data_IF_387431453039
#
_entry.id   IF_387431453039
#
_cell.length_a   1.000
_cell.length_b   1.000
_cell.length_c   1.000
_cell.angle_alpha   90.00
_cell.angle_beta   90.00
_cell.angle_gamma   90.00
#
_symmetry.space_group_name_H-M   'P 1'
#
loop_
_entity.id
_entity.type
_entity.pdbx_description
1 polymer ?
#
# COMPACT_ATOMS: atom_id res chain seq x y z
N UNK A 1 13.64 8.16 39.37
CA UNK A 1 13.44 7.35 37.76
C UNK A 1 12.45 8.01 36.61
N UNK A 2 11.51 8.68 36.90
CA UNK A 2 10.52 9.08 35.62
C UNK A 2 11.00 9.62 34.76
N UNK A 3 12.05 10.89 35.12
CA UNK A 3 12.66 12.04 34.32
C UNK A 3 13.99 11.29 33.49
N UNK A 4 14.55 10.11 33.77
CA UNK A 4 15.74 9.59 32.79
C UNK A 4 14.98 8.99 32.21
N UNK A 5 13.64 8.00 32.41
CA UNK A 5 12.74 6.88 31.32
C UNK A 5 12.04 8.38 30.13
N UNK A 6 11.28 9.46 30.90
CA UNK A 6 10.77 10.58 29.64
C UNK A 6 11.61 10.99 28.47
N UNK A 7 12.99 11.15 29.20
CA UNK A 7 14.46 11.62 28.11
C UNK A 7 14.52 10.30 26.97
N UNK A 8 14.74 9.75 27.61
CA UNK A 8 15.17 8.57 26.60
C UNK A 8 13.85 8.50 25.62
N UNK A 9 12.72 8.69 25.76
CA UNK A 9 11.73 7.66 25.22
C UNK A 9 11.78 9.37 23.70
N UNK A 10 12.17 10.77 24.05
CA UNK A 10 11.84 11.57 23.47
C UNK A 10 13.49 11.44 22.63
N UNK A 11 14.71 10.73 23.33
CA UNK A 11 15.70 10.84 21.69
C UNK A 11 15.25 9.57 21.20
N UNK A 12 14.37 8.56 21.61
CA UNK A 12 13.82 7.85 20.35
C UNK A 12 12.96 8.44 19.55
N UNK A 13 12.01 9.04 19.95
CA UNK A 13 10.71 9.81 19.28
C UNK A 13 11.90 10.62 18.05
N UNK A 14 12.80 11.48 18.64
CA UNK A 14 14.14 12.47 17.50
C UNK A 14 14.51 11.15 16.65
N UNK A 15 15.34 10.16 17.15
CA UNK A 15 15.33 9.01 16.05
C UNK A 15 14.64 8.56 14.97
N UNK A 16 13.84 8.41 15.52
CA UNK A 16 12.56 7.61 14.28
C UNK A 16 11.92 8.86 13.34
N UNK A 17 11.73 10.15 14.00
CA UNK A 17 11.41 11.29 13.21
C UNK A 17 13.03 11.50 11.85
N UNK A 18 14.26 11.37 12.24
CA UNK A 18 14.98 11.38 11.42
C UNK A 18 15.47 9.68 10.30
N UNK A 19 14.89 8.67 11.41
CA UNK A 19 14.81 7.45 10.10
C UNK A 19 13.89 7.81 9.15
N UNK A 20 12.81 8.06 9.87
CA UNK A 20 11.46 8.43 8.65
C UNK A 20 12.31 9.49 7.39
N UNK A 21 12.53 10.72 7.86
CA UNK A 21 13.46 11.32 6.89
C UNK A 21 14.36 11.31 5.99
N UNK A 22 15.18 9.71 6.51
CA UNK A 22 16.32 9.10 5.52
C UNK A 22 15.42 8.19 4.69
N UNK A 23 14.57 7.64 4.93
CA UNK A 23 13.84 6.50 4.67
C UNK A 23 13.31 7.08 3.20
N UNK A 24 12.62 8.44 3.51
CA UNK A 24 11.42 8.93 2.60
C UNK A 24 12.30 9.17 1.41
N UNK A 25 13.81 9.85 1.68
CA UNK A 25 14.36 10.15 0.58
C UNK A 25 15.44 9.09 0.23
N UNK A 26 14.99 8.19 0.53
CA UNK A 26 15.81 6.96 -0.12
C UNK A 26 14.33 6.17 -0.85
N UNK A 27 13.59 6.12 -1.12
CA UNK A 27 12.69 6.13 -1.24
C UNK A 27 11.89 6.76 -2.30
N UNK A 28 12.25 8.32 -2.53
CA UNK A 28 12.18 9.23 -3.14
C UNK A 28 13.10 9.06 -4.57
N UNK A 29 14.56 8.95 -4.20
CA UNK A 29 15.81 8.70 -5.02
C UNK A 29 15.44 7.61 -5.99
N UNK A 30 15.21 6.13 -5.31
CA UNK A 30 14.63 5.52 -5.86
C UNK A 30 13.59 5.64 -6.87
N UNK A 31 12.56 5.83 -6.54
CA UNK A 31 11.11 6.25 -7.34
C UNK A 31 11.76 6.72 -8.83
N UNK A 32 12.11 8.55 -8.27
CA UNK A 32 12.58 9.13 -9.23
C UNK A 32 13.53 8.74 -10.56
N UNK A 33 14.36 7.88 -9.85
CA UNK A 33 15.50 6.85 -10.66
C UNK A 33 14.89 5.80 -11.39
N UNK A 34 14.21 5.34 -10.59
CA UNK A 34 13.40 4.41 -11.49
C UNK A 34 12.20 4.73 -13.02
N UNK A 35 11.69 6.28 -12.19
CA UNK A 35 11.14 6.88 -13.85
C UNK A 35 11.59 7.10 -14.61
N UNK A 36 12.89 7.72 -14.31
CA UNK A 36 14.02 8.09 -15.47
C UNK A 36 14.89 7.36 -15.96
N UNK A 37 14.75 6.09 -16.05
CA UNK A 37 15.93 4.87 -16.42
C UNK A 37 14.75 3.54 -17.01
N UNK A 38 13.34 3.87 -16.84
CA UNK A 38 12.25 2.77 -16.89
C UNK A 38 12.17 3.20 -18.46
N UNK A 39 11.81 2.41 -19.29
CA UNK A 39 11.32 2.13 -20.81
C UNK A 39 9.98 1.96 -21.04
N UNK A 40 9.42 2.13 -22.21
CA UNK A 40 8.17 2.39 -22.48
C UNK A 40 7.49 1.01 -22.67
N UNK A 41 8.10 -0.27 -21.51
CA UNK A 41 6.86 -1.31 -21.57
C UNK A 41 6.04 -0.91 -20.60
N UNK A 42 4.86 -1.34 -21.53
CA UNK A 42 3.07 -1.15 -20.88
C UNK A 42 2.95 -2.71 -21.04
N UNK A 43 2.04 -2.91 -20.02
CA UNK A 43 1.20 -3.90 -19.50
C UNK A 43 -0.48 -4.35 -20.31
N UNK A 44 -0.95 -4.71 -20.99
CA UNK A 44 -2.89 -4.68 -21.21
C UNK A 44 -3.07 -5.03 -19.96
N UNK A 45 -4.30 -3.90 -19.83
CA UNK A 45 -5.26 -4.25 -18.75
C UNK A 45 -7.11 -4.84 -19.53
N UNK A 46 -7.83 -5.49 -19.64
CA UNK A 46 -9.04 -6.10 -20.08
C UNK A 46 -10.21 -5.95 -19.62
N UNK A 47 -11.29 -5.53 -20.25
CA UNK A 47 -12.62 -5.52 -19.58
C UNK A 47 -13.07 -7.25 -20.43
N UNK A 48 -13.80 -7.84 -19.59
CA UNK A 48 -14.51 -8.66 -20.09
C UNK A 48 -16.08 -8.83 -20.34
N UNK A 49 -16.67 -8.55 -21.41
CA UNK A 49 -17.97 -8.83 -21.27
C UNK A 49 -18.86 -9.52 -22.07
N UNK A 50 -19.92 -9.52 -22.12
CA UNK A 50 -20.39 -10.72 -22.69
C UNK A 50 -21.02 -10.24 -24.60
N UNK A 51 -20.23 -10.80 -25.66
CA UNK A 51 -20.82 -10.86 -26.89
C UNK A 51 -21.93 -11.40 -27.38
N UNK A 52 -22.98 -11.17 -27.67
CA UNK A 52 -23.85 -12.19 -28.20
C UNK A 52 -23.95 -12.87 -29.67
N UNK A 53 -23.89 -14.22 -29.88
CA UNK A 53 -23.38 -14.40 -31.83
C UNK A 53 -25.30 -14.75 -31.63
N UNK A 54 -25.60 -14.31 -32.67
CA UNK A 54 -27.01 -14.43 -33.29
C UNK A 54 -26.99 -16.08 -34.35
N UNK A 55 -26.19 -16.74 -34.81
CA UNK A 55 -25.81 -17.97 -35.27
C UNK A 55 -26.26 -18.83 -34.46
N UNK A 56 -25.60 -19.16 -33.13
CA UNK A 56 -25.37 -19.72 -31.99
C UNK A 56 -27.15 -19.91 -31.23
N UNK A 57 -27.24 -18.26 -30.96
CA UNK A 57 -27.96 -17.81 -29.85
C UNK A 57 -27.70 -17.98 -28.55
N UNK A 58 -25.85 -17.84 -28.23
CA UNK A 58 -25.08 -18.18 -27.62
C UNK A 58 -24.33 -16.66 -26.79
N UNK A 59 -24.03 -16.55 -25.67
CA UNK A 59 -23.18 -15.72 -24.55
C UNK A 59 -21.74 -16.13 -24.66
N UNK A 60 -21.01 -15.27 -25.26
CA UNK A 60 -19.66 -15.66 -24.80
C UNK A 60 -18.82 -14.47 -24.63
N UNK A 61 -17.60 -14.86 -23.82
CA UNK A 61 -16.84 -13.34 -23.04
C UNK A 61 -16.18 -13.09 -24.48
N UNK A 62 -16.30 -11.52 -24.25
CA UNK A 62 -15.37 -10.40 -25.78
C UNK A 62 -14.31 -10.08 -24.63
N UNK A 63 -13.29 -10.32 -24.63
CA UNK A 63 -11.81 -9.48 -24.28
C UNK A 63 -11.66 -8.12 -24.61
N UNK A 64 -11.76 -7.26 -24.49
CA UNK A 64 -11.52 -5.68 -25.16
C UNK A 64 -10.63 -4.77 -24.31
N UNK A 65 -9.79 -4.75 -25.30
CA UNK A 65 -8.01 -3.47 -24.41
C UNK A 65 -9.03 -2.37 -23.83
N UNK A 66 -8.73 -2.36 -22.44
CA UNK A 66 -8.93 -0.82 -21.37
C UNK A 66 -8.17 -0.21 -21.53
N UNK A 67 -6.92 -0.66 -21.01
CA UNK A 67 -5.73 0.81 -21.10
C UNK A 67 -4.53 -0.17 -21.06
N UNK A 68 -3.30 -0.17 -21.32
CA UNK A 68 -2.04 -0.07 -21.45
C UNK A 68 -1.07 0.73 -20.25
N UNK A 69 -1.03 0.01 -19.04
CA UNK A 69 -0.15 0.58 -18.09
C UNK A 69 1.14 0.26 -18.67
N UNK A 70 2.03 1.64 -18.68
CA UNK A 70 3.25 1.64 -18.43
C UNK A 70 3.71 1.10 -16.98
N UNK A 71 4.27 -0.08 -17.22
CA UNK A 71 5.55 -0.61 -15.92
C UNK A 71 6.20 0.39 -15.19
N UNK A 72 7.05 0.86 -15.55
CA UNK A 72 8.15 1.57 -15.35
C UNK A 72 7.45 2.80 -14.00
N UNK A 73 6.76 3.31 -14.93
CA UNK A 73 6.17 4.21 -13.80
C UNK A 73 5.40 4.38 -12.74
N UNK A 74 4.58 3.24 -13.10
CA UNK A 74 3.72 2.37 -11.94
C UNK A 74 4.61 1.77 -10.70
N UNK A 75 5.78 1.20 -11.21
CA UNK A 75 6.74 0.54 -10.06
C UNK A 75 7.30 2.12 -9.01
N UNK A 76 7.64 3.44 -9.92
CA UNK A 76 8.12 4.54 -9.57
C UNK A 76 6.83 4.97 -8.57
N UNK A 77 5.62 4.57 -9.13
CA UNK A 77 4.29 5.10 -7.84
C UNK A 77 4.56 4.63 -6.50
N UNK A 78 4.71 3.30 -6.52
CA UNK A 78 4.18 2.65 -5.07
C UNK A 78 5.83 2.87 -4.43
N UNK A 79 7.01 3.33 -5.29
CA UNK A 79 7.83 3.98 -3.90
C UNK A 79 7.63 5.78 -3.35
N UNK A 80 7.28 6.11 -4.52
CA UNK A 80 6.98 7.59 -4.29
C UNK A 80 5.75 8.00 -2.82
N UNK A 81 4.79 6.61 -3.18
CA UNK A 81 3.45 6.49 -2.01
C UNK A 81 4.52 6.18 -1.00
N UNK A 82 5.10 5.92 -0.32
CA UNK A 82 6.07 5.49 0.65
C UNK A 82 7.28 6.74 1.10
N UNK A 83 7.72 7.00 0.28
CA UNK A 83 8.26 8.29 0.09
C UNK A 83 7.50 9.50 0.74
N UNK A 84 5.80 9.77 0.08
CA UNK A 84 5.33 10.67 0.55
C UNK A 84 4.99 10.44 2.18
N UNK A 85 4.61 8.78 2.71
CA UNK A 85 3.87 8.63 3.89
C UNK A 85 5.57 8.90 4.82
N UNK A 86 6.59 8.93 4.44
CA UNK A 86 7.53 9.11 5.28
C UNK A 86 7.64 10.20 5.57
N UNK A 87 8.28 10.96 4.47
CA UNK A 87 7.71 12.69 4.69
C UNK A 87 6.58 13.35 5.45
N UNK A 88 5.61 12.81 5.27
CA UNK A 88 4.52 13.40 6.35
C UNK A 88 3.90 12.97 7.55
N UNK A 89 5.01 12.01 7.73
CA UNK A 89 5.06 10.91 9.42
C UNK A 89 6.41 12.30 9.75
N UNK A 90 8.00 12.77 9.35
CA UNK A 90 8.37 13.09 9.45
C UNK A 90 8.09 14.85 10.04
N UNK A 91 6.73 15.09 9.31
CA UNK A 91 6.69 17.08 9.13
C UNK A 91 5.69 16.96 9.67
N UNK A 92 4.49 17.25 9.44
CA UNK A 92 3.40 17.54 9.60
C UNK A 92 2.28 16.72 10.52
N UNK A 93 2.51 15.29 10.15
CA UNK A 93 2.13 14.26 10.67
C UNK A 93 2.72 14.00 11.94
N UNK A 94 3.90 14.52 12.63
CA UNK A 94 5.08 13.77 13.70
C UNK A 94 4.24 14.23 14.45
N UNK A 95 3.27 14.63 15.17
CA UNK A 95 2.69 14.79 16.70
C UNK A 95 1.77 13.94 16.55
N UNK A 96 1.25 13.65 16.08
CA UNK A 96 -0.19 12.58 15.45
C UNK A 96 0.60 10.96 15.37
N UNK A 97 1.33 11.00 14.66
CA UNK A 97 2.71 10.08 14.82
C UNK A 97 3.00 9.47 16.16
N UNK A 98 3.50 10.31 16.77
CA UNK A 98 4.01 10.34 18.22
C UNK A 98 3.03 9.66 19.10
N UNK A 99 1.72 10.57 19.14
CA UNK A 99 0.68 10.08 19.85
C UNK A 99 0.45 8.97 19.63
N UNK A 100 -0.26 8.50 18.37
CA UNK A 100 -0.43 6.98 17.88
C UNK A 100 0.82 5.82 18.62
N UNK A 101 1.95 6.48 18.17
CA UNK A 101 3.19 5.72 19.05
C UNK A 101 2.94 4.94 20.71
N UNK A 102 2.56 6.51 21.40
CA UNK A 102 2.54 6.16 22.72
C UNK A 102 1.49 5.34 23.11
N UNK A 103 0.55 5.08 22.11
CA UNK A 103 -0.48 3.66 21.88
C UNK A 103 -0.25 2.49 21.39
N UNK A 104 0.74 2.65 21.22
CA UNK A 104 1.44 1.05 20.37
C UNK A 104 0.75 1.42 19.03
N UNK A 105 0.32 2.23 18.14
CA UNK A 105 -0.41 2.15 17.13
C UNK A 105 -0.09 2.79 15.96
N UNK A 106 0.56 2.77 15.00
CA UNK A 106 0.87 3.35 13.41
C UNK A 106 -0.04 3.29 12.34
N UNK A 107 -1.17 4.12 12.39
CA UNK A 107 -2.32 4.15 11.03
C UNK A 107 -1.66 4.69 10.30
N UNK A 108 -0.93 5.52 9.81
CA UNK A 108 -0.41 5.84 9.11
C UNK A 108 0.51 4.54 7.69
N UNK A 109 1.12 3.84 8.64
CA UNK A 109 0.98 2.76 7.73
C UNK A 109 0.86 2.02 7.33
N UNK A 110 -0.69 1.27 8.21
CA UNK A 110 -1.36 0.55 7.21
C UNK A 110 -2.55 1.45 6.36
N UNK A 111 -2.50 2.67 6.71
CA UNK A 111 -3.10 3.12 5.11
C UNK A 111 -2.24 3.32 3.56
N UNK A 112 -0.79 3.23 4.07
CA UNK A 112 -0.03 3.51 3.14
C UNK A 112 0.27 2.38 2.54
N UNK A 113 0.68 1.04 3.05
CA UNK A 113 0.63 -0.24 2.86
C UNK A 113 -0.97 -0.27 2.12
N UNK A 114 -2.35 -0.10 2.42
CA UNK A 114 -3.38 -0.22 1.95
C UNK A 114 -3.05 0.08 0.49
N UNK A 115 -2.31 1.37 0.32
CA UNK A 115 -1.89 1.02 -1.51
C UNK A 115 -0.66 0.98 -2.44
N UNK A 116 0.21 1.57 -1.35
CA UNK A 116 1.00 0.71 -2.41
C UNK A 116 1.94 -0.56 -2.24
N UNK A 117 1.38 -1.53 -1.16
CA UNK A 117 1.35 -2.82 -1.26
C UNK A 117 0.04 -3.85 -2.26
N UNK A 118 -0.85 -2.91 -2.01
CA UNK A 118 -2.12 -3.25 -3.11
C UNK A 118 -1.37 -3.01 -4.77
N UNK A 119 -1.24 -1.97 -5.32
CA UNK A 119 -0.03 -1.47 -6.50
C UNK A 119 0.82 -3.04 -6.55
N UNK A 120 1.79 -3.10 -5.64
CA UNK A 120 2.48 -4.02 -5.81
C UNK A 120 2.17 -5.33 -6.55
N UNK A 121 0.86 -5.56 -5.97
CA UNK A 121 0.54 -7.08 -5.68
C UNK A 121 0.10 -7.23 -7.27
N UNK A 122 -1.10 -6.11 -7.93
CA UNK A 122 -1.57 -6.12 -9.27
C UNK A 122 -0.14 -5.79 -9.86
N UNK A 123 1.00 -5.07 -9.68
CA UNK A 123 1.95 -5.33 -11.11
C UNK A 123 2.66 -6.93 -11.05
N UNK A 124 3.10 -7.08 -9.95
CA UNK A 124 3.00 -8.97 -10.00
C UNK A 124 2.28 -9.58 -10.59
N UNK A 125 0.61 -9.53 -10.37
CA UNK A 125 0.02 -10.01 -10.90
C UNK A 125 -0.24 -10.39 -12.17
N UNK A 126 -0.16 -9.05 -12.58
CA UNK A 126 -0.21 -8.86 -13.91
C UNK A 126 1.30 -9.58 -15.10
N UNK A 127 2.35 -9.26 -14.23
CA UNK A 127 3.69 -10.12 -14.94
C UNK A 127 3.42 -11.62 -15.09
N UNK A 128 2.51 -11.74 -14.04
CA UNK A 128 1.96 -13.25 -14.15
C UNK A 128 0.99 -13.52 -15.05
N UNK A 129 0.54 -12.80 -15.60
CA UNK A 129 -0.66 -12.86 -16.96
C UNK A 129 -2.20 -12.70 -16.33
N UNK A 130 -1.90 -11.96 -15.25
CA UNK A 130 -3.78 -11.70 -14.64
C UNK A 130 -3.51 -10.33 -15.16
N UNK A 131 -4.53 -9.86 -16.45
CA UNK A 131 -4.52 -8.72 -17.48
C UNK A 131 -6.67 -8.05 -17.16
N UNK A 132 -7.24 -9.04 -16.59
CA UNK A 132 -8.34 -8.55 -16.36
C UNK A 132 -8.68 -7.53 -15.24
N UNK A 133 -9.61 -6.80 -15.70
CA UNK A 133 -9.37 -5.29 -14.78
C UNK A 133 -10.70 -5.67 -13.64
N UNK A 134 -11.51 -6.30 -13.61
CA UNK A 134 -12.29 -6.80 -12.71
C UNK A 134 -11.36 -7.70 -11.51
N UNK A 135 -10.43 -8.98 -11.70
CA UNK A 135 -9.65 -9.16 -11.12
C UNK A 135 -8.72 -8.43 -10.57
N UNK A 136 -8.39 -7.41 -11.26
CA UNK A 136 -7.16 -6.42 -10.81
C UNK A 136 -7.68 -5.27 -9.22
N UNK A 137 -9.05 -5.09 -10.12
CA UNK A 137 -9.64 -4.52 -9.05
C UNK A 137 -9.99 -5.44 -7.66
N UNK A 138 -9.91 -6.58 -7.92
CA UNK A 138 -10.52 -7.55 -6.68
C UNK A 138 -9.02 -7.90 -5.79
N UNK A 139 -8.05 -8.34 -6.25
CA UNK A 139 -6.44 -8.30 -5.72
C UNK A 139 -6.32 -6.99 -5.33
N UNK A 140 -6.47 -5.93 -5.48
CA UNK A 140 -6.00 -4.50 -5.03
C UNK A 140 -7.24 -4.47 -3.52
N UNK A 141 -7.73 -4.91 -3.81
CA UNK A 141 -9.36 -4.68 -2.41
C UNK A 141 -9.13 -5.87 -1.67
N UNK A 142 -8.90 -6.90 -1.77
CA UNK A 142 -8.25 -7.62 -1.26
C UNK A 142 -7.06 -7.58 -0.05
N UNK A 143 -5.71 -6.86 -0.69
CA UNK A 143 -4.49 -6.48 -0.38
C UNK A 143 -4.93 -5.48 0.48
N UNK A 144 -5.68 -4.40 -0.32
CA UNK A 144 -5.91 -3.35 0.84
C UNK A 144 -6.58 -3.91 2.20
N UNK A 145 -7.90 -4.46 2.45
CA UNK A 145 -8.20 -4.82 3.42
C UNK A 145 -7.63 -5.85 3.99
N UNK A 146 -6.44 -6.77 4.08
CA UNK A 146 -5.56 -7.48 4.30
C UNK A 146 -5.40 -5.62 5.62
N UNK A 147 -4.00 -4.80 4.86
CA UNK A 147 -3.93 -4.02 5.64
C UNK A 147 -4.45 -3.12 6.29
N UNK A 148 -5.79 -3.07 6.48
CA UNK A 148 -7.37 -2.44 7.40
C UNK A 148 -7.38 -3.19 8.11
N UNK A 149 -7.36 -4.10 8.31
CA UNK A 149 -7.65 -5.62 9.16
C UNK A 149 -6.02 -5.44 10.09
N UNK A 150 -4.60 -5.19 9.24
CA UNK A 150 -3.99 -5.03 10.72
C UNK A 150 -4.30 -3.95 11.30
N UNK A 151 -4.64 -2.58 10.74
CA UNK A 151 -5.01 -1.70 11.69
C UNK A 151 -6.13 -1.53 12.79
N UNK A 152 -7.27 -2.73 12.44
CA UNK A 152 -8.33 -3.07 13.21
C UNK A 152 -7.51 -3.81 14.10
N UNK A 153 -6.48 -4.53 13.81
CA UNK A 153 -5.88 -5.56 15.06
C UNK A 153 -5.37 -4.33 16.19
N UNK A 154 -4.23 -3.54 15.68
CA UNK A 154 -3.49 -2.54 16.67
C UNK A 154 -5.01 -1.88 17.07
N UNK A 155 -6.01 -1.95 16.78
CA UNK A 155 -7.14 -0.61 17.24
C UNK A 155 -8.06 -1.49 18.28
N UNK A 156 -8.93 -2.52 18.16
CA UNK A 156 -9.47 -3.49 18.55
C UNK A 156 -8.64 -3.96 20.38
N UNK A 157 -7.22 -3.62 19.96
CA UNK A 157 -6.49 -4.97 21.58
C UNK A 157 -5.58 -3.60 21.84
N UNK A 158 -6.18 -2.32 21.96
CA UNK A 158 -5.47 -1.55 23.07
C UNK A 158 -5.43 -1.86 24.61
N UNK A 159 -6.93 -1.67 24.67
CA UNK A 159 -7.40 -1.42 26.12
C UNK A 159 -8.01 -3.36 26.79
N UNK A 160 -7.40 -4.03 26.11
CA UNK A 160 -8.27 -5.27 25.92
C UNK A 160 -7.13 -6.03 26.72
N UNK A 161 -7.48 -7.13 27.87
CA UNK A 161 -6.47 -7.96 28.80
C UNK A 161 -6.20 -8.89 28.17
N UNK A 162 -6.91 -9.89 27.53
CA UNK A 162 -6.67 -10.56 26.28
C UNK A 162 -6.69 -10.36 24.98
N UNK A 163 -5.76 -10.66 24.05
CA UNK A 163 -5.61 -9.95 22.79
C UNK A 163 -7.00 -11.21 21.58
N UNK A 164 -7.49 -10.08 20.94
CA UNK A 164 -8.48 -10.73 20.33
C UNK A 164 -7.14 -10.81 18.68
N UNK A 165 -7.33 -12.25 18.62
CA UNK A 165 -6.58 -12.56 17.18
C UNK A 165 -7.54 -12.31 15.99
N UNK A 166 -8.63 -12.10 15.95
CA UNK A 166 -9.86 -12.26 15.05
C UNK A 166 -9.50 -11.46 13.87
N UNK A 167 -8.92 -10.03 14.01
CA UNK A 167 -8.55 -9.06 12.91
C UNK A 167 -7.29 -9.39 12.07
N UNK A 168 -6.22 -10.25 12.81
CA UNK A 168 -5.15 -11.02 12.28
C UNK A 168 -5.33 -12.26 11.70
N UNK A 169 -6.55 -13.23 11.95
CA UNK A 169 -6.59 -14.20 11.10
C UNK A 169 -7.44 -13.95 10.00
N UNK A 170 -8.58 -12.84 9.83
CA UNK A 170 -8.76 -12.71 8.90
C UNK A 170 -8.27 -11.91 7.83
N UNK A 171 -7.34 -11.19 8.25
CA UNK A 171 -6.58 -10.56 7.15
C UNK A 171 -5.55 -11.14 6.50
#
# INVERSE_FOLDING_TARGET
MTKKKNTSMQEKFKGLRRFNLIMGFLHLIQGVFMWAVSNDTTYPIFTNFLNFDTTTFSLSPSAKLFYELPLGPSVAIFLLLSAIAHFYLASAGYEGYIKNLRQGKNPIRFYEYALSSSLMIVLIGMLAGVWDLGAIILMFGLNAMMNLLGLLMESLNQDRTKLDWSPFTFG
#
